data_IF_026436829498
#
_entry.id   IF_026436829498
#
_cell.length_a   1.000
_cell.length_b   1.000
_cell.length_c   1.000
_cell.angle_alpha   90.00
_cell.angle_beta   90.00
_cell.angle_gamma   90.00
#
_symmetry.space_group_name_H-M   'P 1'
#
loop_
_entity.id
_entity.type
_entity.pdbx_description
1 polymer ?
#
# COMPACT_ATOMS: atom_id res chain seq x y z
N UNK A 1 19.84 -1.94 0.13
CA UNK A 1 18.40 -2.45 0.13
C UNK A 1 18.08 -2.07 1.36
N UNK A 2 17.42 -0.88 2.29
CA UNK A 2 17.59 -0.85 3.89
C UNK A 2 15.95 -0.98 3.83
N UNK A 3 16.47 -2.35 5.06
CA UNK A 3 15.37 -3.09 5.50
C UNK A 3 14.30 -1.33 6.28
N UNK A 4 13.30 -1.41 6.01
CA UNK A 4 12.70 -0.43 6.94
C UNK A 4 11.77 -0.93 8.07
N UNK A 5 12.15 -0.80 9.08
CA UNK A 5 10.99 -1.54 10.11
C UNK A 5 9.63 -0.87 10.47
N UNK A 6 9.15 -1.50 9.13
CA UNK A 6 7.30 -1.42 8.88
C UNK A 6 6.68 -3.02 9.13
N UNK A 7 5.79 -2.92 10.02
CA UNK A 7 4.85 -4.08 10.78
C UNK A 7 3.96 -4.33 9.72
N UNK A 8 3.76 -3.56 9.01
CA UNK A 8 2.23 -3.33 8.05
C UNK A 8 2.84 -2.84 6.74
N UNK A 9 2.22 -2.97 5.57
CA UNK A 9 2.30 -2.01 4.46
C UNK A 9 1.44 -2.26 3.47
N UNK A 10 0.94 -1.27 2.55
CA UNK A 10 0.10 -1.83 1.45
C UNK A 10 0.97 -1.13 0.08
N UNK A 11 1.06 -1.83 -0.66
CA UNK A 11 1.85 -1.70 -2.21
C UNK A 11 0.74 -1.59 -2.87
N UNK A 12 0.45 0.14 -3.89
CA UNK A 12 -0.36 0.63 -4.69
C UNK A 12 0.13 -0.04 -6.17
N UNK A 13 -0.17 -0.63 -6.40
CA UNK A 13 0.42 -0.89 -7.99
C UNK A 13 -0.37 -0.31 -9.61
N UNK A 14 -0.09 -0.15 -10.58
CA UNK A 14 -1.53 0.20 -11.25
C UNK A 14 -2.05 -0.71 -11.98
N UNK A 15 -1.77 -2.10 -11.74
CA UNK A 15 -3.00 -2.60 -12.47
C UNK A 15 -2.72 -4.33 -11.51
N UNK A 16 -1.70 -4.77 -10.92
CA UNK A 16 -1.22 -5.93 -10.16
C UNK A 16 -1.94 -6.37 -8.88
N UNK A 17 -2.61 -6.95 -8.47
CA UNK A 17 -2.82 -7.47 -7.01
C UNK A 17 -1.88 -8.61 -6.94
N UNK A 18 -0.99 -9.05 -5.87
CA UNK A 18 0.05 -9.65 -5.34
C UNK A 18 0.09 -9.80 -3.80
N UNK A 19 0.23 -11.18 -2.82
CA UNK A 19 0.45 -10.80 -1.46
C UNK A 19 1.83 -11.55 -1.35
N UNK A 20 2.64 -10.68 -0.84
CA UNK A 20 4.31 -11.15 -0.27
C UNK A 20 4.17 -11.35 1.19
N UNK A 21 4.62 -12.83 1.30
CA UNK A 21 4.99 -13.15 2.67
C UNK A 21 6.57 -12.27 3.03
N UNK A 22 6.22 -11.57 4.06
CA UNK A 22 7.95 -11.14 4.56
C UNK A 22 7.81 -11.86 5.75
N UNK A 23 9.21 -11.95 6.61
CA UNK A 23 9.42 -12.71 7.63
C UNK A 23 8.74 -12.30 9.24
N UNK A 24 8.41 -10.97 9.15
CA UNK A 24 7.29 -10.29 9.71
C UNK A 24 5.81 -10.05 9.72
N UNK A 25 5.66 -10.25 8.80
CA UNK A 25 4.33 -10.48 8.43
C UNK A 25 4.00 -10.25 6.65
N UNK A 26 2.46 -9.80 5.92
CA UNK A 26 2.23 -9.79 5.11
C UNK A 26 2.15 -8.77 4.43
N UNK A 27 3.04 -8.48 3.63
CA UNK A 27 2.67 -7.20 2.76
C UNK A 27 1.31 -7.21 1.37
N UNK A 28 0.41 -6.96 1.60
CA UNK A 28 -0.48 -6.64 0.17
C UNK A 28 -0.52 -5.40 -0.56
N UNK A 29 -0.16 -6.36 -2.07
CA UNK A 29 -0.10 -5.80 -3.46
C UNK A 29 -1.49 -5.16 -4.00
N UNK A 30 -2.11 -4.01 -3.98
CA UNK A 30 -3.30 -3.89 -4.91
C UNK A 30 -3.32 -3.16 -5.88
N UNK A 31 -4.16 -3.24 -6.72
CA UNK A 31 -4.18 -2.14 -8.02
C UNK A 31 -4.49 -0.49 -7.58
N UNK A 32 -4.34 0.37 -8.17
CA UNK A 32 -4.52 1.94 -7.72
C UNK A 32 -6.43 1.79 -7.76
N UNK A 33 -7.02 1.50 -9.10
CA UNK A 33 -8.31 1.53 -8.56
C UNK A 33 -9.04 1.07 -7.76
N UNK A 34 -8.71 -0.26 -7.19
CA UNK A 34 -9.07 -0.61 -5.88
C UNK A 34 -8.66 -0.10 -4.38
N UNK A 35 -7.98 0.12 -4.33
CA UNK A 35 -7.50 1.16 -3.33
C UNK A 35 -8.27 3.03 -3.23
N UNK A 36 -8.22 2.65 -4.49
CA UNK A 36 -8.99 4.51 -4.79
C UNK A 36 -10.67 4.28 -4.37
N UNK A 37 -10.99 3.22 -4.73
CA UNK A 37 -12.44 3.01 -4.41
C UNK A 37 -12.76 2.34 -2.76
N UNK A 38 -11.71 1.63 -2.10
CA UNK A 38 -12.13 1.41 -0.70
C UNK A 38 -11.60 1.87 0.51
N UNK A 39 -10.82 3.50 0.01
CA UNK A 39 -10.21 4.49 0.74
C UNK A 39 -11.76 5.20 1.13
N UNK A 40 -11.48 5.37 2.69
CA UNK A 40 -12.52 5.91 3.74
C UNK A 40 -12.54 7.55 3.07
N UNK A 41 -13.76 8.12 3.15
CA UNK A 41 -14.40 9.46 2.61
C UNK A 41 -13.57 10.36 3.14
N UNK A 42 -13.04 9.98 4.54
CA UNK A 42 -12.70 11.16 5.66
C UNK A 42 -11.04 10.97 5.49
N UNK A 43 -10.36 10.30 4.80
CA UNK A 43 -9.06 10.22 4.14
C UNK A 43 -8.23 12.02 3.48
N UNK A 44 -7.50 12.09 3.95
CA UNK A 44 -7.13 13.39 3.97
C UNK A 44 -6.17 13.53 2.51
N UNK A 45 -6.55 14.21 1.58
CA UNK A 45 -5.49 14.21 -0.36
C UNK A 45 -4.15 14.37 0.35
N UNK A 46 -3.77 14.97 1.64
CA UNK A 46 -2.33 15.05 2.01
C UNK A 46 -1.64 13.58 2.04
N UNK A 47 -2.33 12.69 2.13
CA UNK A 47 -2.23 10.87 2.22
C UNK A 47 -1.05 10.89 1.06
N UNK A 48 -1.33 11.50 -0.46
CA UNK A 48 -0.87 10.99 -1.67
C UNK A 48 0.18 11.52 -1.85
N UNK A 49 0.91 12.73 -1.26
CA UNK A 49 1.85 13.30 -1.39
C UNK A 49 3.12 12.84 -0.91
N UNK A 50 3.03 11.58 -0.09
CA UNK A 50 4.34 11.46 0.15
C UNK A 50 4.56 10.13 -0.72
N UNK A 51 4.13 9.98 -1.79
CA UNK A 51 4.17 9.06 -3.06
C UNK A 51 5.44 9.70 -3.75
N UNK A 52 6.27 10.30 -3.42
CA UNK A 52 7.55 10.61 -4.65
C UNK A 52 9.09 10.15 -3.58
#
# INVERSE_FOLDING_TARGET
MTEQNIKAGTIVTQNDDERIEAGNGTIEVVPAWRFLLELPESTPLSFFKSVK
#
